data_IF_270631904743
#
_entry.id   IF_270631904743
#
_cell.length_a   1.000
_cell.length_b   1.000
_cell.length_c   1.000
_cell.angle_alpha   90.00
_cell.angle_beta   90.00
_cell.angle_gamma   90.00
#
_symmetry.space_group_name_H-M   'P 1'
#
loop_
_entity.id
_entity.type
_entity.pdbx_description
1 polymer ?
#
# COMPACT_ATOMS: atom_id res chain seq x y z
N UNK A 1 2.92 -11.02 1.57
CA UNK A 1 1.09 -11.39 1.45
C UNK A 1 0.98 -10.23 0.71
N UNK A 2 -0.11 -10.15 -0.27
CA UNK A 2 -0.59 -9.17 -0.85
C UNK A 2 -2.51 -9.08 -0.68
N UNK A 3 -2.78 -7.67 -0.01
CA UNK A 3 -3.61 -7.56 0.39
C UNK A 3 -4.65 -6.77 -0.70
N UNK A 4 -5.82 -6.53 -1.58
CA UNK A 4 -6.70 -5.77 -2.01
C UNK A 4 -7.92 -5.33 -1.25
N UNK A 5 -7.98 -3.56 -1.61
CA UNK A 5 -8.78 -3.03 -0.72
C UNK A 5 -10.26 -3.02 -1.65
N UNK A 6 -10.91 -1.87 -1.47
CA UNK A 6 -11.94 -1.48 -2.35
C UNK A 6 -11.09 -0.58 -3.46
N UNK A 7 -12.76 -0.20 -4.59
CA UNK A 7 -12.60 0.32 -5.81
C UNK A 7 -12.11 1.60 -5.43
N UNK A 8 -11.06 2.39 -5.91
CA UNK A 8 -10.62 4.02 -6.32
C UNK A 8 -10.82 3.98 -7.62
N UNK A 9 -11.81 5.21 -7.79
CA UNK A 9 -12.18 6.13 -9.03
C UNK A 9 -11.02 7.30 -9.01
N UNK A 10 -10.01 7.54 -9.75
CA UNK A 10 -9.20 9.10 -9.23
C UNK A 10 -9.39 9.68 -10.65
N UNK A 11 -8.55 11.09 -10.21
CA UNK A 11 -8.94 11.93 -11.35
C UNK A 11 -7.56 12.18 -11.75
N UNK A 12 -7.29 13.04 -12.39
CA UNK A 12 -5.81 14.00 -12.31
C UNK A 12 -5.19 14.66 -11.43
N UNK A 13 -3.85 13.98 -10.80
CA UNK A 13 -3.51 13.99 -9.87
C UNK A 13 -3.85 13.38 -8.75
N UNK A 14 -5.09 12.55 -8.58
CA UNK A 14 -5.10 11.86 -7.44
C UNK A 14 -3.74 11.11 -6.89
N UNK A 15 -3.84 11.00 -5.70
CA UNK A 15 -2.95 10.09 -4.79
C UNK A 15 -3.76 9.32 -4.07
N UNK A 16 -3.76 8.22 -3.44
CA UNK A 16 -3.61 7.08 -2.77
C UNK A 16 -3.11 6.72 -1.92
N UNK A 17 -3.37 7.07 -0.26
CA UNK A 17 -3.06 6.51 0.90
C UNK A 17 -2.71 5.22 1.43
N UNK A 18 -1.62 4.37 2.10
CA UNK A 18 -1.51 3.70 2.31
C UNK A 18 -1.08 3.44 3.77
N UNK A 19 -1.92 2.69 4.57
CA UNK A 19 -1.31 2.84 5.93
C UNK A 19 -1.31 0.99 6.73
N UNK A 20 -0.05 0.65 6.69
CA UNK A 20 0.01 -0.71 7.18
C UNK A 20 0.29 -0.60 8.93
N UNK A 21 0.18 -1.18 9.64
CA UNK A 21 -0.11 -1.43 11.14
C UNK A 21 0.48 -2.40 11.41
N UNK A 22 1.00 -2.28 12.43
CA UNK A 22 2.43 -4.03 13.02
C UNK A 22 1.74 -3.84 14.11
N UNK A 23 0.68 -4.62 14.08
CA UNK A 23 0.07 -5.29 15.98
C UNK A 23 1.08 -6.11 16.89
N UNK A 24 1.82 -7.00 15.63
CA UNK A 24 2.81 -7.54 16.57
C UNK A 24 4.47 -7.47 15.95
N UNK A 25 5.11 -6.65 16.01
CA UNK A 25 6.48 -6.53 15.20
C UNK A 25 7.92 -6.88 16.02
N UNK A 26 7.85 -7.87 16.17
CA UNK A 26 9.05 -8.91 17.09
C UNK A 26 9.80 -9.05 16.10
N UNK A 27 10.80 -7.92 15.97
CA UNK A 27 11.98 -8.17 15.05
C UNK A 27 12.09 -8.07 13.64
N UNK A 28 10.72 -7.95 13.38
CA UNK A 28 10.25 -8.31 11.74
C UNK A 28 10.40 -7.22 10.61
N UNK A 29 11.36 -6.94 10.14
CA UNK A 29 11.43 -5.39 8.85
C UNK A 29 10.55 -5.79 7.96
N UNK A 30 9.43 -4.91 8.31
CA UNK A 30 8.46 -4.86 7.15
C UNK A 30 8.62 -4.10 5.72
N UNK A 31 8.78 -4.59 4.56
CA UNK A 31 8.90 -4.13 3.20
C UNK A 31 7.39 -4.53 2.61
N UNK A 32 6.81 -2.85 2.42
CA UNK A 32 6.11 -2.88 1.98
C UNK A 32 5.79 -2.27 0.39
N UNK A 33 5.69 -2.70 -0.99
CA UNK A 33 5.04 -1.92 -1.97
C UNK A 33 3.32 -1.81 -2.27
N UNK A 34 3.30 -0.55 -3.12
CA UNK A 34 1.79 -0.63 -2.72
C UNK A 34 1.44 -0.49 -4.64
N UNK A 35 0.21 -0.52 -5.16
CA UNK A 35 -0.34 -0.40 -6.02
C UNK A 35 -0.49 1.23 -6.39
N UNK A 36 0.29 1.50 -7.57
CA UNK A 36 -0.40 2.74 -7.80
C UNK A 36 -0.77 2.86 -9.67
N UNK A 37 -0.62 3.95 -10.08
CA UNK A 37 -0.84 4.33 -11.21
C UNK A 37 0.09 5.80 -12.16
N UNK A 38 0.90 5.48 -12.95
CA UNK A 38 0.98 6.44 -13.60
C UNK A 38 0.69 6.64 -14.90
N UNK A 39 -0.18 7.53 -15.44
CA UNK A 39 -0.65 7.67 -16.39
C UNK A 39 -2.01 6.70 -15.74
N UNK A 40 -2.21 5.66 -17.25
CA UNK A 40 -2.54 4.25 -16.99
C UNK A 40 -2.28 3.29 -17.01
N UNK A 41 -0.67 3.26 -16.88
CA UNK A 41 0.12 2.28 -16.46
C UNK A 41 0.31 1.68 -15.12
N UNK A 42 -0.16 0.69 -14.84
CA UNK A 42 -0.16 0.26 -12.86
C UNK A 42 1.67 -0.10 -13.17
N UNK A 43 1.99 0.85 -11.85
CA UNK A 43 3.11 0.47 -10.65
C UNK A 43 3.09 0.28 -9.65
N UNK A 44 4.15 -0.65 -9.17
CA UNK A 44 3.92 -1.09 -7.65
C UNK A 44 5.44 -0.46 -7.27
N UNK A 45 4.83 0.68 -6.10
CA UNK A 45 5.63 1.89 -5.52
C UNK A 45 6.23 0.92 -4.72
N UNK A 46 7.60 1.53 -4.02
CA UNK A 46 8.15 1.02 -2.89
C UNK A 46 7.58 1.96 -1.87
N UNK A 47 6.89 1.61 -0.71
CA UNK A 47 6.47 2.51 0.38
C UNK A 47 7.59 2.62 1.45
N UNK A 48 8.28 1.72 1.87
CA UNK A 48 9.35 1.92 2.58
C UNK A 48 9.17 0.49 3.61
N UNK A 49 10.89 -0.07 4.06
CA UNK A 49 10.95 -0.84 5.35
C UNK A 49 10.72 -0.64 6.92
N UNK A 50 10.31 -0.91 7.17
CA UNK A 50 9.86 -0.09 8.98
C UNK A 50 9.59 -1.46 9.38
N UNK A 51 10.35 -1.64 10.82
CA UNK A 51 10.34 -2.58 11.97
C UNK A 51 8.74 -1.60 13.04
N UNK A 52 8.43 -0.84 12.46
CA UNK A 52 6.88 0.08 12.60
C UNK A 52 5.98 0.16 11.74
N UNK A 53 5.12 0.84 11.58
CA UNK A 53 4.17 1.23 10.73
C UNK A 53 4.78 2.12 9.86
N UNK A 54 4.04 1.72 8.23
CA UNK A 54 4.39 1.68 7.21
C UNK A 54 3.34 2.82 6.56
N UNK A 55 3.90 4.23 6.49
CA UNK A 55 3.19 4.86 5.70
C UNK A 55 3.17 5.24 4.60
N UNK A 56 2.67 5.99 3.44
CA UNK A 56 3.09 6.22 2.28
C UNK A 56 1.76 6.74 1.39
N UNK A 57 2.26 7.77 0.13
CA UNK A 57 1.07 7.64 -1.04
C UNK A 57 1.29 7.68 -2.24
N UNK A 58 0.76 6.56 -3.19
CA UNK A 58 1.25 6.11 -4.56
C UNK A 58 0.53 7.31 -5.58
N UNK A 59 1.26 7.34 -6.83
CA UNK A 59 -0.06 8.24 -7.50
C UNK A 59 -1.17 7.20 -8.22
N UNK A 60 -2.01 7.62 -8.40
CA UNK A 60 -3.27 6.64 -8.51
C UNK A 60 -3.69 7.41 -10.43
N UNK A 61 -3.68 9.24 -10.44
CA UNK A 61 -4.44 9.02 -11.38
C UNK A 61 -5.87 9.30 -11.98
N UNK A 62 -6.11 9.16 -13.10
CA UNK A 62 -7.63 9.11 -13.30
C UNK A 62 -7.93 7.26 -13.40
N UNK A 63 -7.45 6.36 -13.26
CA UNK A 63 -8.10 4.87 -13.20
C UNK A 63 -8.56 4.53 -12.19
N UNK A 64 -9.81 3.82 -12.78
CA UNK A 64 -10.76 2.93 -11.49
C UNK A 64 -10.18 1.60 -11.48
N UNK A 65 -9.73 1.31 -10.67
CA UNK A 65 -9.24 -0.01 -9.83
C UNK A 65 -9.18 0.01 -9.00
N UNK A 66 -8.99 -1.17 -8.01
CA UNK A 66 -8.54 -1.66 -6.67
C UNK A 66 -7.71 -1.47 -6.16
N UNK A 67 -7.20 -1.05 -4.55
CA UNK A 67 -6.09 -0.73 -3.86
C UNK A 67 -6.08 -2.05 -4.11
N UNK A 68 -4.32 -2.30 -3.61
CA UNK A 68 -3.52 -3.25 -3.37
C UNK A 68 -2.17 -2.99 -2.84
N UNK A 69 -1.81 -3.55 -1.57
CA UNK A 69 -0.42 -3.58 -1.09
C UNK A 69 0.16 -5.01 -0.95
N UNK A 70 1.37 -5.33 -1.30
CA UNK A 70 2.24 -6.88 -0.88
C UNK A 70 3.26 -5.86 -0.17
N UNK A 71 3.27 -6.85 0.71
CA UNK A 71 4.28 -6.67 1.65
C UNK A 71 4.87 -7.80 2.24
N UNK A 72 6.03 -7.83 2.13
CA UNK A 72 7.32 -9.17 2.64
C UNK A 72 7.28 -9.21 4.23
N UNK A 73 8.11 -10.37 4.91
CA UNK A 73 7.83 -10.37 6.50
C UNK A 73 6.64 -9.82 7.07
N UNK A 74 5.76 -10.06 6.68
CA UNK A 74 4.67 -9.83 7.13
C UNK A 74 4.51 -11.08 8.95
N UNK A 75 4.50 -10.54 9.92
CA UNK A 75 4.07 -11.01 11.27
C UNK A 75 2.78 -11.53 11.60
N UNK A 76 2.62 -12.63 12.30
CA UNK A 76 1.02 -12.39 12.46
C UNK A 76 0.54 -11.61 13.12
N UNK A 77 -0.85 -11.37 12.76
CA UNK A 77 -1.29 -10.32 12.90
C UNK A 77 -1.49 -9.08 12.45
N UNK A 78 -0.47 -8.88 11.67
CA UNK A 78 -0.66 -7.24 11.10
C UNK A 78 -2.03 -6.93 10.17
N UNK A 79 -2.38 -5.45 10.52
CA UNK A 79 -3.90 -4.85 9.99
C UNK A 79 -3.42 -4.04 8.76
N UNK A 80 -4.32 -3.91 7.67
CA UNK A 80 -4.11 -3.18 6.96
C UNK A 80 -4.93 -2.27 6.93
N UNK A 81 -4.80 -1.10 6.50
CA UNK A 81 -5.84 0.22 6.36
C UNK A 81 -5.21 1.26 5.61
N UNK A 82 -6.98 1.61 4.50
CA UNK A 82 -6.15 2.37 3.63
C UNK A 82 -7.01 3.70 3.72
N UNK A 83 -6.81 4.53 2.98
CA UNK A 83 -7.17 6.34 3.00
C UNK A 83 -7.28 6.38 2.08
#
# INVERSE_FOLDING_TARGET
MVCQGDGVIGSPGTRVGYTIKQVNNVGTLLCCKARGYQGNTEVWVDLLCSPDDVTGSVPWGSVAASKAIQCKGTPLGTSIEWS
#
